data_IF_219076452943
#
_entry.id   IF_219076452943
#
_cell.length_a   1.000
_cell.length_b   1.000
_cell.length_c   1.000
_cell.angle_alpha   90.00
_cell.angle_beta   90.00
_cell.angle_gamma   90.00
#
_symmetry.space_group_name_H-M   'P 1'
#
loop_
_entity.id
_entity.type
_entity.pdbx_description
1 polymer ?
#
# COMPACT_ATOMS: atom_id res chain seq x y z
N UNK A 1 -15.36 -26.42 -10.21
CA UNK A 1 -16.12 -25.78 -9.69
C UNK A 1 -17.15 -25.06 -9.69
N UNK A 2 -17.88 -24.66 -9.03
CA UNK A 2 -19.04 -24.24 -8.63
C UNK A 2 -19.62 -23.09 -9.55
N UNK A 3 -20.45 -22.93 -10.53
CA UNK A 3 -20.85 -22.06 -11.09
C UNK A 3 -21.55 -20.89 -10.68
N UNK A 4 -21.03 -19.62 -10.00
CA UNK A 4 -21.98 -18.85 -9.05
C UNK A 4 -22.65 -17.45 -10.41
N UNK A 5 -22.89 -17.67 -11.31
CA UNK A 5 -22.95 -16.99 -12.58
C UNK A 5 -24.54 -16.76 -12.37
N UNK A 6 -25.29 -16.44 -13.13
CA UNK A 6 -26.67 -15.57 -13.43
C UNK A 6 -27.40 -17.16 -13.22
N UNK A 7 -28.56 -17.11 -12.85
CA UNK A 7 -29.06 -18.43 -12.55
C UNK A 7 -29.54 -19.17 -11.29
N UNK A 8 -28.20 -18.57 -10.21
CA UNK A 8 -28.15 -19.23 -9.34
C UNK A 8 -29.04 -18.58 -8.05
N UNK A 9 -29.81 -19.37 -7.27
CA UNK A 9 -30.66 -18.58 -5.77
C UNK A 9 -29.78 -17.92 -5.10
N UNK A 10 -30.30 -17.06 -4.14
CA UNK A 10 -30.01 -16.00 -3.52
C UNK A 10 -28.67 -16.44 -2.47
N UNK A 11 -29.53 -17.24 -1.99
CA UNK A 11 -28.70 -18.65 -1.23
C UNK A 11 -27.47 -18.80 -2.16
N UNK A 12 -27.37 -19.94 -3.16
CA UNK A 12 -26.08 -20.03 -3.54
C UNK A 12 -25.47 -18.83 -3.99
N UNK A 13 -25.47 -17.92 -4.41
CA UNK A 13 -25.21 -16.80 -4.59
C UNK A 13 -23.79 -16.02 -2.94
N UNK A 14 -24.52 -16.28 -2.13
CA UNK A 14 -24.15 -16.25 -0.84
C UNK A 14 -23.15 -17.03 -0.52
N UNK A 15 -23.17 -18.13 -0.68
CA UNK A 15 -22.32 -18.93 -0.74
C UNK A 15 -20.92 -19.33 -1.24
N UNK A 16 -21.64 -18.92 -2.91
CA UNK A 16 -20.54 -18.68 -3.89
C UNK A 16 -19.07 -17.12 -3.14
N UNK A 17 -19.95 -16.22 -2.88
CA UNK A 17 -19.34 -15.10 -2.41
C UNK A 17 -18.71 -15.69 -0.81
N UNK A 18 -18.72 -16.50 -0.01
CA UNK A 18 -18.40 -16.48 1.04
C UNK A 18 -16.83 -17.25 0.99
N UNK A 19 -17.34 -18.08 -0.12
CA UNK A 19 -16.04 -19.31 -0.29
C UNK A 19 -14.86 -18.24 -1.13
N UNK A 20 -15.49 -17.48 -1.95
CA UNK A 20 -14.40 -16.25 -2.37
C UNK A 20 -13.80 -15.55 -1.84
N UNK A 21 -14.31 -15.30 -0.44
CA UNK A 21 -13.97 -14.13 0.22
C UNK A 21 -13.25 -15.29 1.57
N UNK A 22 -13.23 -16.29 1.42
CA UNK A 22 -12.57 -17.33 2.26
C UNK A 22 -11.02 -17.33 1.69
N UNK A 23 -10.83 -17.81 0.35
CA UNK A 23 -10.03 -18.43 -0.50
C UNK A 23 -9.06 -17.03 -0.72
N UNK A 24 -9.58 -15.42 -0.70
CA UNK A 24 -8.64 -14.61 -1.00
C UNK A 24 -8.57 -14.19 0.76
N UNK A 25 -9.17 -14.01 1.93
CA UNK A 25 -8.07 -14.36 3.13
C UNK A 25 -7.25 -15.89 3.27
N UNK A 26 -7.48 -16.61 2.80
CA UNK A 26 -6.48 -17.80 2.51
C UNK A 26 -4.77 -17.61 2.45
N UNK A 27 -4.81 -16.78 0.99
CA UNK A 27 -4.18 -16.26 0.32
C UNK A 27 -3.40 -15.02 0.72
N UNK A 28 -4.03 -14.21 1.89
CA UNK A 28 -3.48 -13.20 2.32
C UNK A 28 -4.29 -13.12 3.65
N UNK A 29 -3.35 -12.53 4.76
CA UNK A 29 -2.64 -12.31 6.06
C UNK A 29 -2.65 -10.77 6.41
N UNK A 30 -3.42 -10.54 7.37
CA UNK A 30 -3.35 -9.09 7.86
C UNK A 30 -3.18 -9.11 9.51
N UNK A 31 -2.18 -8.69 9.75
CA UNK A 31 -2.13 -8.62 11.43
C UNK A 31 -2.07 -6.81 11.71
N UNK A 32 -3.17 -6.31 12.61
CA UNK A 32 -3.13 -5.47 13.24
C UNK A 32 -1.82 -4.82 14.05
N UNK A 33 -1.30 -3.90 13.51
CA UNK A 33 -0.26 -3.19 14.66
C UNK A 33 0.28 -2.05 15.11
N UNK A 34 0.70 -1.43 15.99
CA UNK A 34 1.03 0.22 16.59
C UNK A 34 0.51 0.99 15.36
N UNK A 35 -0.40 2.23 15.90
CA UNK A 35 -0.95 3.17 15.17
C UNK A 35 -1.58 2.94 13.83
N UNK A 36 -2.42 2.31 13.81
CA UNK A 36 -2.95 1.26 12.49
C UNK A 36 -2.74 1.06 11.33
N UNK A 37 -1.25 0.92 11.50
CA UNK A 37 -0.49 0.30 11.02
C UNK A 37 -1.09 -1.17 10.94
N UNK A 38 -0.95 -1.92 9.25
CA UNK A 38 -1.24 -3.64 9.57
C UNK A 38 -0.38 -4.27 8.71
N UNK A 39 0.43 -5.51 9.48
CA UNK A 39 1.51 -5.93 8.30
C UNK A 39 0.41 -7.52 7.59
N UNK A 40 0.58 -7.31 6.31
CA UNK A 40 -0.11 -7.63 5.11
C UNK A 40 0.88 -8.82 4.95
N UNK A 41 0.35 -10.00 5.03
CA UNK A 41 1.44 -11.02 4.42
C UNK A 41 0.55 -11.57 2.83
N UNK A 42 1.00 -11.68 1.82
CA UNK A 42 0.89 -12.67 0.59
C UNK A 42 1.16 -13.42 -0.09
N UNK A 43 0.36 -14.54 0.13
CA UNK A 43 1.11 -16.18 -0.26
C UNK A 43 1.48 -15.50 -1.95
N UNK A 44 2.42 -16.34 -2.33
CA UNK A 44 3.01 -15.85 -3.62
C UNK A 44 1.99 -17.07 -4.16
N UNK A 45 1.48 -17.39 -5.56
CA UNK A 45 0.58 -18.63 -6.46
C UNK A 45 1.88 -19.44 -6.77
N UNK A 46 3.13 -18.67 -6.88
CA UNK A 46 4.02 -19.61 -7.74
C UNK A 46 5.13 -20.19 -6.73
N UNK A 47 4.51 -20.37 -5.88
CA UNK A 47 5.44 -21.16 -4.54
C UNK A 47 6.85 -20.41 -3.94
N UNK A 48 7.02 -18.83 -4.91
CA UNK A 48 7.34 -18.51 -4.05
C UNK A 48 7.53 -17.68 -2.32
N UNK A 49 8.76 -17.20 -2.37
CA UNK A 49 8.72 -16.62 -0.55
C UNK A 49 7.17 -15.48 -0.57
N UNK A 50 6.75 -15.47 0.40
CA UNK A 50 5.48 -14.37 1.00
C UNK A 50 5.70 -13.25 0.21
N UNK A 51 5.16 -12.54 0.19
CA UNK A 51 5.04 -10.78 -0.26
C UNK A 51 4.79 -10.56 1.13
N UNK A 52 5.60 -9.79 1.96
CA UNK A 52 5.32 -8.90 3.02
C UNK A 52 5.52 -7.62 2.87
N UNK A 53 4.10 -6.76 3.41
CA UNK A 53 4.31 -5.26 3.50
C UNK A 53 3.35 -4.41 4.54
N UNK A 54 4.08 -3.26 5.38
CA UNK A 54 2.83 -2.54 6.28
C UNK A 54 2.46 -1.44 5.48
N UNK A 55 1.03 -1.80 5.80
CA UNK A 55 0.28 -0.91 5.02
C UNK A 55 -0.63 0.54 6.44
N UNK A 56 -0.98 1.43 5.77
CA UNK A 56 -1.55 2.61 6.56
C UNK A 56 -2.43 3.62 5.74
N UNK A 57 -3.57 2.99 5.93
CA UNK A 57 -4.65 3.91 5.13
C UNK A 57 -4.91 5.30 5.44
N UNK A 58 -5.41 5.91 4.36
CA UNK A 58 -5.10 7.80 4.55
C UNK A 58 -6.19 7.92 5.50
N UNK A 59 -6.11 9.17 6.00
CA UNK A 59 -6.75 9.95 6.47
C UNK A 59 -8.14 10.62 5.78
N UNK A 60 -9.24 9.85 5.82
CA UNK A 60 -10.13 9.87 4.46
C UNK A 60 -11.18 11.30 4.24
N UNK A 61 -10.90 11.76 5.79
CA UNK A 61 -10.93 13.29 5.43
C UNK A 61 -10.21 14.15 5.17
N UNK A 62 -8.78 14.31 5.19
CA UNK A 62 -8.07 15.06 4.63
C UNK A 62 -7.31 14.36 3.16
N UNK A 63 -8.20 13.81 2.33
CA UNK A 63 -7.72 12.91 1.30
C UNK A 63 -8.56 12.68 0.28
N UNK A 64 -7.80 12.64 -0.98
CA UNK A 64 -8.41 12.94 -2.18
C UNK A 64 -9.37 11.45 -2.33
N UNK A 65 -10.63 11.00 -2.53
CA UNK A 65 -11.17 9.36 -3.08
C UNK A 65 -9.94 8.54 -3.49
N UNK A 66 -9.22 9.24 -4.57
CA UNK A 66 -8.35 8.34 -5.24
C UNK A 66 -6.98 7.62 -4.34
N UNK A 67 -6.99 7.99 -3.51
CA UNK A 67 -5.55 7.90 -3.03
C UNK A 67 -5.91 6.87 -1.79
N UNK A 68 -5.44 5.42 -1.79
CA UNK A 68 -5.92 4.32 -0.27
C UNK A 68 -4.89 4.84 0.74
N UNK A 69 -3.90 4.51 0.02
CA UNK A 69 -2.51 4.61 1.46
C UNK A 69 -1.84 4.68 1.31
N UNK A 70 -0.24 4.63 2.06
CA UNK A 70 0.69 3.91 1.73
C UNK A 70 0.97 2.68 2.31
N UNK A 71 2.36 2.07 1.54
CA UNK A 71 3.03 0.99 1.48
C UNK A 71 4.38 0.59 1.67
N UNK A 72 5.06 0.01 2.82
CA UNK A 72 6.15 -0.07 2.74
C UNK A 72 6.28 -1.65 2.42
N UNK A 73 7.18 -2.21 1.61
CA UNK A 73 7.33 -3.43 1.00
C UNK A 73 8.39 -3.83 1.23
N UNK A 74 8.39 -5.16 1.55
CA UNK A 74 10.16 -6.21 1.14
C UNK A 74 10.17 -5.92 -0.40
N UNK A 75 11.80 -5.25 -0.54
CA UNK A 75 12.13 -5.22 -1.88
C UNK A 75 13.56 -6.05 -1.81
N UNK A 76 13.90 -5.83 -2.76
CA UNK A 76 15.49 -6.96 -3.44
C UNK A 76 16.65 -6.36 -2.85
N UNK A 77 16.56 -4.95 -2.47
CA UNK A 77 17.73 -4.36 -1.52
C UNK A 77 17.79 -3.14 -0.13
N UNK A 78 16.27 -3.55 0.51
CA UNK A 78 15.94 -3.32 1.57
C UNK A 78 13.63 -3.27 1.57
N UNK A 79 13.92 -1.87 1.97
CA UNK A 79 12.37 -1.84 2.31
C UNK A 79 12.26 -0.50 1.13
N UNK A 80 10.63 -0.63 0.25
CA UNK A 80 10.20 0.23 -1.28
C UNK A 80 9.11 0.99 -0.46
N UNK A 81 9.44 2.21 -0.74
CA UNK A 81 7.63 3.03 -0.58
C UNK A 81 6.77 3.09 -1.25
N UNK A 82 5.26 2.48 -1.07
CA UNK A 82 4.73 3.01 -2.25
C UNK A 82 3.36 3.29 -2.01
N UNK A 83 2.97 4.00 -2.89
CA UNK A 83 1.85 4.73 -2.83
C UNK A 83 0.38 4.12 -3.30
N UNK A 84 -1.13 2.95 -2.46
CA UNK A 84 -2.00 2.55 -3.08
C UNK A 84 -2.45 3.86 -3.27
N UNK A 85 -3.33 3.27 -5.00
CA UNK A 85 -4.41 4.29 -5.79
C UNK A 85 -5.67 3.09 -5.80
N UNK A 86 -7.02 3.79 -5.55
CA UNK A 86 -7.97 3.39 -5.96
C UNK A 86 -8.06 3.60 -7.50
N UNK A 87 -7.69 4.66 -8.03
CA UNK A 87 -7.92 4.80 -9.14
C UNK A 87 -6.80 4.17 -10.21
N UNK A 88 -6.31 3.41 -11.39
CA UNK A 88 -5.06 3.27 -12.19
C UNK A 88 -5.02 4.35 -12.39
N UNK A 89 -3.23 4.24 -12.58
CA UNK A 89 -2.50 5.03 -13.76
C UNK A 89 -2.06 4.30 -14.51
N UNK A 90 -2.02 4.99 -15.65
CA UNK A 90 -1.40 3.97 -17.22
C UNK A 90 0.05 3.62 -16.51
N UNK A 91 0.68 2.72 -16.97
CA UNK A 91 1.80 2.01 -17.24
C UNK A 91 2.88 2.87 -17.14
N UNK A 92 3.09 3.81 -18.34
CA UNK A 92 3.87 4.43 -18.66
C UNK A 92 3.98 5.99 -18.38
N UNK A 93 3.30 6.06 -17.10
CA UNK A 93 3.20 7.44 -16.54
C UNK A 93 4.60 7.43 -15.21
N UNK A 94 4.76 8.61 -15.26
CA UNK A 94 6.13 8.89 -14.39
C UNK A 94 5.46 10.36 -13.72
N UNK A 95 4.77 10.17 -12.59
CA UNK A 95 4.18 11.17 -11.95
C UNK A 95 5.14 11.77 -11.00
N UNK A 96 4.80 13.06 -10.71
CA UNK A 96 5.36 13.85 -9.19
C UNK A 96 4.87 13.21 -8.39
N UNK A 97 5.96 12.98 -7.66
CA UNK A 97 4.87 13.21 -6.17
C UNK A 97 5.81 14.02 -4.95
N UNK A 98 5.18 14.94 -4.26
CA UNK A 98 5.65 15.52 -3.37
C UNK A 98 5.04 15.00 -1.64
N UNK A 99 5.73 14.62 -0.99
CA UNK A 99 5.69 14.18 0.20
C UNK A 99 6.34 15.46 1.01
N UNK A 100 5.68 15.85 2.29
CA UNK A 100 5.99 16.98 3.41
C UNK A 100 5.64 16.27 4.30
N UNK A 101 6.94 16.10 5.58
CA UNK A 101 7.30 15.86 7.13
C UNK A 101 7.47 16.34 7.68
N UNK A 102 6.90 17.36 8.62
CA UNK A 102 7.06 18.51 9.47
C UNK A 102 7.63 19.76 9.16
N UNK A 103 7.46 20.13 7.84
CA UNK A 103 7.68 21.08 7.31
C UNK A 103 9.01 20.88 6.17
N UNK A 104 9.20 19.70 6.23
CA UNK A 104 10.11 19.32 4.98
C UNK A 104 9.42 18.58 4.42
N UNK A 105 9.89 19.24 2.71
CA UNK A 105 9.65 19.12 1.31
C UNK A 105 10.65 17.93 0.14
N UNK A 106 9.81 16.80 0.31
CA UNK A 106 10.53 16.25 -0.83
C UNK A 106 10.05 15.57 -1.89
N UNK A 107 10.62 15.54 -2.97
CA UNK A 107 9.81 14.80 -4.74
C UNK A 107 10.06 14.65 -5.37
N UNK A 108 9.95 13.52 -5.39
CA UNK A 108 10.44 12.11 -6.05
C UNK A 108 9.41 11.85 -7.58
N UNK A 109 10.27 11.48 -8.58
CA UNK A 109 9.32 11.24 -9.95
C UNK A 109 9.01 9.13 -9.70
N UNK A 110 7.50 8.98 -9.46
CA UNK A 110 7.12 7.91 -9.04
C UNK A 110 7.50 7.09 -10.59
N UNK A 111 7.33 5.60 -10.20
CA UNK A 111 7.14 4.72 -11.15
C UNK A 111 5.49 3.69 -11.12
N UNK A 112 4.66 3.74 -12.09
CA UNK A 112 3.38 2.77 -11.83
C UNK A 112 3.54 1.14 -11.90
N UNK A 113 3.32 0.71 -10.77
CA UNK A 113 3.66 -0.92 -10.65
C UNK A 113 2.23 -1.45 -10.15
N UNK A 114 2.18 -2.72 -10.77
CA UNK A 114 1.01 -3.42 -10.06
C UNK A 114 -0.24 -3.30 -10.52
N UNK A 115 -0.21 -3.26 -11.92
CA UNK A 115 -1.49 -2.80 -12.98
C UNK A 115 -2.04 -1.30 -12.59
N UNK A 116 -1.42 -0.41 -12.63
CA UNK A 116 -1.49 0.94 -11.85
C UNK A 116 -2.62 1.66 -10.81
N UNK A 117 -2.09 -0.10 -9.75
CA UNK A 117 -3.20 0.55 -8.55
C UNK A 117 -1.85 0.85 -7.61
N UNK A 118 -0.51 1.27 -7.89
CA UNK A 118 0.39 1.60 -7.18
C UNK A 118 1.49 2.96 -7.47
N UNK A 119 1.91 3.14 -7.07
CA UNK A 119 3.37 3.96 -7.16
C UNK A 119 4.30 3.74 -6.40
N UNK A 120 5.08 3.12 -7.08
CA UNK A 120 6.59 2.90 -6.80
C UNK A 120 7.71 4.09 -6.47
N UNK A 121 8.53 4.89 -4.66
CA UNK A 121 8.98 5.87 -4.68
C UNK A 121 10.37 5.10 -5.16
N UNK A 122 11.43 6.11 -5.81
CA UNK A 122 12.62 5.48 -5.67
C UNK A 122 13.60 5.70 -4.14
N UNK A 123 14.45 4.82 -3.98
CA UNK A 123 15.10 5.03 -2.98
C UNK A 123 15.42 5.38 -1.98
N UNK A 124 15.26 6.85 -2.73
CA UNK A 124 15.50 8.01 -1.28
C UNK A 124 14.03 8.53 -0.44
N UNK A 125 13.52 7.96 -0.70
CA UNK A 125 11.96 8.09 -0.12
C UNK A 125 12.59 6.92 0.78
N UNK A 126 12.69 5.62 0.92
CA UNK A 126 12.78 4.57 1.40
C UNK A 126 13.98 5.44 2.61
N UNK A 127 14.61 5.93 2.66
CA UNK A 127 15.61 6.41 3.20
C UNK A 127 14.68 7.67 4.13
N UNK A 128 13.85 8.40 3.47
CA UNK A 128 13.57 9.16 4.48
C UNK A 128 12.79 8.53 5.04
N UNK A 129 11.94 7.10 5.49
CA UNK A 129 10.90 6.49 5.99
C UNK A 129 12.10 5.59 7.13
N UNK A 130 13.24 5.81 7.03
CA UNK A 130 14.11 4.81 7.57
C UNK A 130 15.30 5.90 8.65
N UNK A 131 14.41 7.50 8.57
CA UNK A 131 15.15 8.61 8.93
C UNK A 131 14.07 9.70 9.67
N UNK A 132 13.63 10.81 9.11
CA UNK A 132 13.10 11.61 8.64
C UNK A 132 11.73 11.85 9.40
N UNK A 133 11.16 10.56 8.94
CA UNK A 133 9.50 10.15 9.06
C UNK A 133 9.33 9.83 9.90
N UNK A 134 10.50 9.24 10.98
CA UNK A 134 9.66 8.22 12.00
C UNK A 134 9.91 9.28 13.29
N UNK A 135 9.89 10.53 13.37
CA UNK A 135 9.16 11.59 14.54
C UNK A 135 7.62 11.81 13.99
N UNK A 136 7.92 11.63 12.95
CA UNK A 136 6.76 12.40 12.21
C UNK A 136 5.15 11.70 12.48
N UNK A 137 4.25 12.59 12.90
CA UNK A 137 2.69 11.76 13.16
C UNK A 137 2.07 11.58 11.78
N UNK A 138 2.20 12.87 10.86
CA UNK A 138 1.82 12.68 9.52
C UNK A 138 2.59 13.03 8.06
N UNK A 139 2.14 12.17 7.35
CA UNK A 139 2.53 12.55 6.00
C UNK A 139 1.56 12.95 4.54
N UNK A 140 1.98 14.11 4.63
CA UNK A 140 1.10 14.99 3.55
C UNK A 140 1.54 14.38 1.85
N UNK A 141 0.51 14.22 1.11
CA UNK A 141 0.73 13.56 -0.33
C UNK A 141 0.35 14.71 -0.96
N UNK A 142 1.03 14.52 -2.38
CA UNK A 142 0.77 15.50 -3.58
C UNK A 142 0.95 14.38 -4.87
N UNK A 143 0.00 14.38 -5.62
CA UNK A 143 0.49 13.47 -6.95
C UNK A 143 0.32 14.50 -7.72
N UNK A 144 1.05 14.76 -8.88
CA UNK A 144 0.96 15.72 -9.82
C UNK A 144 0.25 14.77 -11.13
N UNK A 145 -1.43 15.33 -11.15
CA UNK A 145 -1.57 14.36 -12.18
C UNK A 145 -2.69 15.64 -13.09
N UNK A 146 -3.41 15.68 -13.95
CA UNK A 146 -4.44 16.43 -14.72
C UNK A 146 -5.81 15.54 -14.94
N UNK A 147 -6.83 16.66 -14.44
CA UNK A 147 -6.76 18.06 -14.39
C UNK A 147 -6.24 18.86 -13.57
N UNK A 148 -6.86 17.65 -12.10
CA UNK A 148 -6.41 17.97 -10.86
C UNK A 148 -5.06 17.03 -10.08
N UNK A 149 -4.23 17.72 -9.32
CA UNK A 149 -3.33 16.70 -8.74
C UNK A 149 -4.42 16.03 -7.41
N UNK A 150 -3.67 15.05 -7.18
CA UNK A 150 -4.58 14.06 -6.10
C UNK A 150 -3.63 14.51 -4.86
N UNK A 151 -4.25 14.86 -3.74
CA UNK A 151 -3.74 15.49 -2.38
C UNK A 151 -4.62 14.44 -1.16
N UNK A 152 -3.06 14.70 -0.09
CA UNK A 152 -3.98 13.33 0.44
C UNK A 152 -2.74 13.86 2.10
N UNK A 153 -3.68 12.94 3.22
CA UNK A 153 -2.62 12.42 4.11
C UNK A 153 -2.61 11.25 4.96
N UNK A 154 -1.68 10.72 5.28
CA UNK A 154 -1.52 9.55 5.65
C UNK A 154 -0.69 9.51 7.28
N UNK A 155 -1.66 8.89 8.08
CA UNK A 155 -0.90 9.44 9.52
C UNK A 155 0.06 7.85 9.55
N UNK A 156 1.18 8.46 10.11
CA UNK A 156 2.76 7.66 10.23
C UNK A 156 3.07 7.71 11.34
N UNK A 157 2.00 7.72 12.72
CA UNK A 157 2.23 7.38 14.09
C UNK A 157 2.87 5.43 14.25
N UNK A 158 3.90 5.44 14.64
CA UNK A 158 3.80 4.00 14.81
C UNK A 158 5.09 3.59 13.46
N UNK A 159 5.20 4.47 12.69
CA UNK A 159 5.87 4.17 11.75
C UNK A 159 7.23 2.87 12.11
N UNK A 160 8.47 3.52 13.18
CA UNK A 160 9.22 2.55 13.48
C UNK A 160 8.90 1.08 14.02
N UNK A 161 7.79 0.90 14.58
CA UNK A 161 7.12 -0.32 15.04
C UNK A 161 7.10 -0.75 13.56
N UNK A 162 5.97 -0.09 13.00
CA UNK A 162 5.82 -0.98 11.55
C UNK A 162 7.46 -1.52 10.51
N UNK A 163 8.31 -0.39 10.44
CA UNK A 163 9.22 -1.04 10.14
C UNK A 163 10.01 -1.62 11.06
N UNK A 164 10.35 -1.82 11.81
CA UNK A 164 11.19 -3.20 12.59
C UNK A 164 10.32 -4.57 12.61
N UNK A 165 8.87 -4.53 12.54
CA UNK A 165 8.22 -6.15 12.06
C UNK A 165 8.28 -6.10 10.84
N UNK A 166 8.74 -5.30 9.83
CA UNK A 166 8.61 -5.69 8.06
C UNK A 166 10.07 -6.04 8.31
N UNK A 167 10.76 -5.66 8.82
CA UNK A 167 12.43 -5.89 8.88
C UNK A 167 12.53 -7.18 9.23
N UNK A 168 12.06 -7.90 10.27
CA UNK A 168 11.88 -8.98 11.46
C UNK A 168 11.26 -10.02 10.12
N UNK A 169 10.30 -9.70 9.10
CA UNK A 169 10.15 -10.65 8.39
C UNK A 169 10.11 -10.33 7.13
N UNK A 170 11.78 -9.55 6.66
CA UNK A 170 11.70 -9.49 5.30
C UNK A 170 13.01 -9.80 5.34
N UNK A 171 13.25 -11.34 4.90
CA UNK A 171 14.31 -12.35 4.49
C UNK A 171 15.28 -11.69 3.71
N UNK A 172 16.13 -11.75 3.68
CA UNK A 172 16.86 -12.18 2.17
C UNK A 172 16.82 -13.10 1.16
N UNK A 173 16.78 -12.52 0.53
CA UNK A 173 16.00 -13.74 -0.87
C UNK A 173 17.49 -13.87 -1.85
#
# INVERSE_FOLDING_TARGET
MKDCGSGVSPEQRKRCDEEARRQVEAGSQSTPIEGGWRLVRSRDPDGRADAISAMHVVDSANSDPRLAGLSLQCGRDGINVALILLEPMARSARPTVVLTTGGRRAEFEASVIQGGAALLLPADASKLAASDWQSASELSVEIATKPNAILGAVPISGLPTALSYLSQNCHAR
#
